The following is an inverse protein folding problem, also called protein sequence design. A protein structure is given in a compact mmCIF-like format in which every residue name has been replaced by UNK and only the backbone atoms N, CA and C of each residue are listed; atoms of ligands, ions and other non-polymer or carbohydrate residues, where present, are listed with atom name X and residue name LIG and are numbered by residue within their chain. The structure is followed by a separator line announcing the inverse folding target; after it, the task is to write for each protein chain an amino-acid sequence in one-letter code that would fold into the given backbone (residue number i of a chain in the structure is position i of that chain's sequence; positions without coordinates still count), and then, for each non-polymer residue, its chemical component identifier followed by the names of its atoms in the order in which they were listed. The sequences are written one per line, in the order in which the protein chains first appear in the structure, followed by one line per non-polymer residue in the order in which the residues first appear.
data_IF_890004392519
#
_entry.id   IF_890004392519
#
_cell.length_a   1.000
_cell.length_b   1.000
_cell.length_c   1.000
_cell.angle_alpha   90.00
_cell.angle_beta   90.00
_cell.angle_gamma   90.00
#
_symmetry.space_group_name_H-M   'P 1'
#
loop_
_entity.id
_entity.type
_entity.pdbx_description
1 polymer ?
#
# COMPACT_ATOMS: atom_id res chain seq x y z
N UNK A 1 22.16 -17.21 11.79
CA UNK A 1 22.31 -16.05 12.58
C UNK A 1 23.49 -15.47 12.05
N UNK A 2 24.51 -14.86 11.57
CA UNK A 2 25.75 -14.49 12.42
C UNK A 2 25.62 -13.68 13.16
N UNK A 3 26.91 -12.72 14.32
CA UNK A 3 26.48 -11.68 15.34
C UNK A 3 25.92 -10.80 14.88
N UNK A 4 25.05 -10.35 14.68
CA UNK A 4 24.77 -8.95 14.34
C UNK A 4 25.47 -7.93 15.27
N UNK A 5 26.05 -7.77 16.19
CA UNK A 5 26.85 -7.45 16.91
C UNK A 5 28.57 -7.35 16.31
N UNK A 6 28.76 -8.42 15.77
CA UNK A 6 30.31 -8.26 15.04
C UNK A 6 29.97 -7.22 13.68
N UNK A 7 28.92 -7.74 13.16
CA UNK A 7 28.95 -6.73 11.83
C UNK A 7 28.99 -5.16 11.91
N UNK A 8 28.13 -4.59 12.97
CA UNK A 8 27.81 -3.81 13.57
C UNK A 8 29.04 -2.80 13.67
N UNK A 9 30.12 -3.71 14.74
CA UNK A 9 31.33 -3.48 15.17
C UNK A 9 32.25 -3.06 13.61
N UNK A 10 32.54 -4.18 12.92
CA UNK A 10 33.14 -3.79 11.26
C UNK A 10 32.62 -2.85 10.42
N UNK A 11 31.17 -2.78 10.77
CA UNK A 11 30.73 -0.67 9.81
C UNK A 11 31.35 -0.06 10.87
N UNK A 12 31.28 -0.04 12.24
CA UNK A 12 31.90 1.51 13.07
C UNK A 12 33.46 1.77 12.63
N UNK A 13 33.85 0.19 12.36
CA UNK A 13 35.68 0.41 12.09
C UNK A 13 36.12 0.73 11.25
N UNK A 14 35.70 0.46 9.67
CA UNK A 14 35.18 1.21 8.48
C UNK A 14 33.66 1.60 8.13
N UNK A 15 33.05 2.59 8.10
CA UNK A 15 31.72 2.98 7.91
C UNK A 15 31.59 2.84 6.25
N UNK A 16 30.59 2.63 5.54
CA UNK A 16 30.47 2.51 4.02
C UNK A 16 30.32 4.17 3.70
N UNK A 17 31.45 4.36 2.46
CA UNK A 17 30.67 5.59 2.24
C UNK A 17 29.30 6.15 2.13
N UNK A 18 28.28 5.42 1.85
CA UNK A 18 27.24 5.99 1.34
C UNK A 18 26.34 6.18 2.91
N UNK A 19 26.99 5.54 4.05
CA UNK A 19 26.58 5.60 5.24
C UNK A 19 27.40 7.05 5.79
N UNK A 20 28.25 7.30 5.99
CA UNK A 20 28.86 8.63 6.17
C UNK A 20 28.44 10.07 5.10
N UNK A 21 28.03 9.75 4.19
CA UNK A 21 27.75 10.69 3.35
C UNK A 21 25.88 11.10 3.90
N UNK A 22 25.52 10.27 3.93
CA UNK A 22 24.17 10.35 4.83
C UNK A 22 24.24 10.76 6.53
N UNK A 23 25.04 10.64 7.07
CA UNK A 23 25.33 11.02 8.21
C UNK A 23 25.94 12.53 7.95
N UNK A 24 26.37 12.69 7.28
CA UNK A 24 26.98 14.00 7.15
C UNK A 24 25.68 15.10 6.74
N UNK A 25 24.79 14.60 5.60
CA UNK A 25 23.09 15.05 5.50
C UNK A 25 22.88 15.30 6.47
N UNK A 26 22.56 14.88 7.49
CA UNK A 26 21.82 14.60 8.63
C UNK A 26 22.43 15.10 10.11
N UNK A 27 23.03 16.22 10.29
CA UNK A 27 23.05 16.26 11.58
C UNK A 27 22.17 16.20 12.72
N UNK A 28 23.05 15.94 13.88
CA UNK A 28 22.08 15.68 15.35
C UNK A 28 20.64 14.82 14.72
N UNK A 29 20.66 14.39 13.62
CA UNK A 29 19.47 13.20 13.17
C UNK A 29 20.26 11.57 13.14
N UNK A 30 19.81 10.48 12.48
CA UNK A 30 20.13 9.89 12.49
C UNK A 30 19.86 8.63 10.97
N UNK A 31 20.76 7.92 10.95
CA UNK A 31 20.46 7.09 10.12
C UNK A 31 20.15 5.42 10.05
N UNK A 32 18.85 4.90 9.34
CA UNK A 32 18.22 3.66 9.14
C UNK A 32 19.06 2.76 8.66
N UNK A 33 19.66 2.06 9.58
CA UNK A 33 19.65 0.02 8.75
C UNK A 33 18.44 -0.35 8.08
N UNK A 34 18.50 -0.35 7.21
CA UNK A 34 17.49 -1.07 6.29
C UNK A 34 18.36 -2.59 6.01
N UNK A 35 17.01 -3.87 6.05
CA UNK A 35 17.48 -5.39 5.97
C UNK A 35 17.33 -5.16 3.86
N UNK A 36 18.23 -5.80 3.35
CA UNK A 36 17.96 -5.94 2.13
C UNK A 36 17.63 -7.11 1.83
N UNK A 37 17.29 -8.05 2.44
CA UNK A 37 16.69 -9.44 2.48
C UNK A 37 15.70 -9.45 2.68
N UNK A 38 14.92 -7.94 3.22
CA UNK A 38 13.28 -7.70 3.58
C UNK A 38 12.92 -6.69 2.34
N UNK A 39 14.26 -6.40 1.73
CA UNK A 39 13.13 -5.05 1.17
C UNK A 39 14.57 -4.93 -0.35
N UNK A 40 13.12 -5.18 -1.76
CA UNK A 40 14.08 -5.08 -2.56
C UNK A 40 14.34 -3.62 -3.36
N UNK A 41 13.80 -2.54 -2.67
CA UNK A 41 14.37 -1.36 -3.47
C UNK A 41 14.26 -0.51 -2.08
N UNK A 42 15.60 0.34 -1.70
CA UNK A 42 15.80 0.69 0.00
C UNK A 42 15.33 2.17 -0.59
N UNK A 43 15.11 2.86 -1.78
CA UNK A 43 14.75 4.17 -2.24
C UNK A 43 13.21 4.39 -2.22
N UNK A 44 12.37 3.16 -2.37
CA UNK A 44 11.04 2.78 -2.71
C UNK A 44 10.24 2.75 -0.85
N UNK A 45 9.12 2.72 -0.85
CA UNK A 45 8.44 1.89 0.35
C UNK A 45 9.22 0.97 1.34
N UNK A 46 9.94 2.17 2.69
CA UNK A 46 10.50 0.91 3.52
C UNK A 46 9.60 1.16 4.57
N UNK A 47 8.94 -0.58 4.67
CA UNK A 47 8.31 -0.49 6.42
C UNK A 47 8.97 -0.43 7.30
N UNK A 48 8.45 -0.29 8.31
CA UNK A 48 9.41 0.26 9.73
C UNK A 48 9.97 -1.02 9.76
N UNK A 49 9.42 -2.36 10.02
CA UNK A 49 9.81 -3.51 10.21
C UNK A 49 10.99 -4.52 9.70
N UNK A 50 11.00 -3.69 8.45
CA UNK A 50 12.78 -4.47 7.72
C UNK A 50 13.42 -3.20 8.51
N UNK A 51 13.63 -2.25 9.17
CA UNK A 51 14.28 -1.37 9.71
C UNK A 51 15.04 -2.45 10.96
N UNK A 52 16.70 -2.47 10.82
CA UNK A 52 16.93 -3.12 12.03
C UNK A 52 17.29 -2.41 13.18
N UNK A 53 17.33 -1.06 12.85
CA UNK A 53 17.54 -0.05 13.49
C UNK A 53 18.12 1.48 13.08
N UNK A 54 18.61 2.05 13.99
CA UNK A 54 19.28 3.65 13.56
C UNK A 54 20.67 4.03 14.27
N UNK A 55 21.74 4.23 12.85
CA UNK A 55 22.91 4.94 13.49
C UNK A 55 22.62 6.50 14.12
N UNK A 56 23.01 6.85 15.60
CA UNK A 56 23.04 8.07 15.96
C UNK A 56 23.88 8.77 14.90
N UNK A 57 23.56 10.29 14.61
CA UNK A 57 24.21 10.98 14.33
C UNK A 57 24.48 12.56 15.14
N UNK A 58 25.61 12.77 15.29
CA UNK A 58 26.35 13.65 16.00
C UNK A 58 25.86 14.92 15.07
N UNK A 59 25.89 16.36 16.69
CA UNK A 59 25.57 17.37 15.72
C UNK A 59 26.55 18.44 14.34
N UNK A 60 27.89 17.68 14.32
CA UNK A 60 28.76 17.95 13.60
C UNK A 60 28.68 17.06 12.09
N UNK A 61 27.69 16.49 12.28
CA UNK A 61 27.44 14.88 10.72
C UNK A 61 28.15 13.98 11.00
N UNK A 62 28.52 13.48 11.92
CA UNK A 62 29.55 12.42 12.31
C UNK A 62 28.74 11.15 13.04
N UNK A 63 29.00 10.17 12.48
CA UNK A 63 28.24 8.83 12.96
C UNK A 63 28.91 8.89 14.69
N UNK A 64 27.79 8.85 15.98
CA UNK A 64 28.10 9.21 17.13
C UNK A 64 28.76 7.14 17.25
N UNK A 65 28.81 5.91 17.13
CA UNK A 65 28.63 4.86 17.30
C UNK A 65 27.53 3.93 17.55
N UNK A 66 26.76 4.84 18.41
CA UNK A 66 25.47 4.58 18.75
C UNK A 66 24.28 3.61 17.92
N UNK A 67 24.03 2.58 18.17
CA UNK A 67 23.11 1.67 17.10
C UNK A 67 21.73 1.77 18.26
N UNK A 68 20.52 2.52 17.97
CA UNK A 68 19.32 1.65 18.71
C UNK A 68 18.59 0.82 17.66
N UNK A 69 18.67 -0.02 18.00
CA UNK A 69 17.64 -1.46 18.09
C UNK A 69 16.19 -1.15 17.96
N UNK A 70 15.55 -1.51 16.31
CA UNK A 70 14.43 -1.51 16.47
C UNK A 70 13.63 -2.65 16.65
N UNK A 71 13.05 -2.15 18.16
CA UNK A 71 12.11 -3.34 18.63
C UNK A 71 11.45 -4.68 17.68
N UNK A 72 10.97 -3.51 16.75
CA UNK A 72 10.04 -4.48 16.03
C UNK A 72 10.50 -4.96 14.74
N UNK A 73 11.69 -5.04 14.81
CA UNK A 73 12.44 -6.01 13.50
C UNK A 73 12.14 -6.76 13.35
N UNK A 74 11.84 -7.37 12.00
CA UNK A 74 11.07 -8.29 11.23
C UNK A 74 10.45 -8.33 9.89
N UNK A 75 10.18 -9.82 9.58
CA UNK A 75 9.67 -9.53 8.24
C UNK A 75 8.07 -8.63 8.21
N UNK A 76 7.97 -7.91 7.01
CA UNK A 76 6.76 -6.78 7.12
C UNK A 76 5.50 -7.70 7.08
N UNK A 77 4.47 -7.06 7.83
CA UNK A 77 3.48 -8.04 7.82
C UNK A 77 1.94 -6.57 6.96
N UNK A 78 1.31 -7.52 6.66
CA UNK A 78 -0.24 -6.86 6.30
C UNK A 78 -0.79 -5.56 6.92
N UNK A 79 -0.40 -4.27 7.04
CA UNK A 79 -1.59 -3.28 7.80
C UNK A 79 -2.77 -2.74 6.78
N UNK A 80 -3.95 -3.07 7.21
CA UNK A 80 -5.49 -2.62 7.36
C UNK A 80 -5.83 -1.75 8.16
N UNK A 81 -5.45 -1.67 9.07
CA UNK A 81 -5.37 -0.20 10.85
C UNK A 81 -6.57 0.72 10.01
N UNK A 82 -6.07 1.67 8.92
CA UNK A 82 -6.22 2.57 8.34
C UNK A 82 -7.77 2.08 7.38
N UNK A 83 -7.87 0.93 6.68
CA UNK A 83 -9.24 0.63 6.26
C UNK A 83 -10.27 0.31 6.83
N UNK A 84 -9.95 -0.57 7.94
CA UNK A 84 -10.96 -1.36 9.03
C UNK A 84 -11.32 -0.41 10.17
N UNK A 85 -10.47 0.81 10.67
CA UNK A 85 -11.01 1.61 11.74
C UNK A 85 -12.00 2.71 11.19
N UNK A 86 -11.93 2.58 9.96
CA UNK A 86 -12.85 3.79 9.19
C UNK A 86 -14.22 3.56 9.84
N UNK A 87 -14.82 4.92 9.73
CA UNK A 87 -16.72 5.02 9.92
C UNK A 87 -17.69 4.89 9.26
N UNK A 88 -16.54 4.84 8.15
CA UNK A 88 -17.48 4.31 6.30
C UNK A 88 -17.92 3.14 6.62
N UNK A 89 -19.49 2.96 5.81
CA UNK A 89 -19.52 1.68 5.62
C UNK A 89 -19.25 0.53 4.47
N UNK A 90 -18.65 -0.35 5.17
CA UNK A 90 -17.73 -1.23 3.97
C UNK A 90 -18.47 -2.65 3.86
N UNK A 91 -19.75 -2.79 4.66
CA UNK A 91 -20.25 -4.20 4.93
C UNK A 91 -20.74 -4.74 2.83
N UNK A 92 -20.75 -3.55 2.45
CA UNK A 92 -20.62 -3.95 0.80
C UNK A 92 -19.69 -4.99 0.36
N UNK A 93 -18.51 -4.92 1.30
CA UNK A 93 -17.14 -5.61 1.07
C UNK A 93 -17.02 -6.98 1.28
N UNK A 94 -18.16 -7.49 2.03
CA UNK A 94 -18.42 -8.68 2.67
C UNK A 94 -18.21 -8.22 4.26
N UNK A 95 -18.22 -9.62 4.87
CA UNK A 95 -17.70 -9.20 6.21
C UNK A 95 -16.14 -8.83 6.98
N UNK A 96 -15.37 -9.54 5.93
CA UNK A 96 -13.82 -8.96 6.39
C UNK A 96 -13.25 -7.75 5.05
N UNK A 97 -13.53 -6.84 5.05
CA UNK A 97 -13.14 -5.95 3.87
C UNK A 97 -11.83 -5.90 4.00
N UNK A 98 -11.10 -6.14 4.49
CA UNK A 98 -9.29 -6.47 4.64
C UNK A 98 -9.00 -7.85 3.74
N UNK A 99 -9.38 -8.35 4.40
CA UNK A 99 -9.13 -9.85 2.83
C UNK A 99 -9.97 -9.84 1.61
N UNK A 100 -11.05 -8.59 1.31
CA UNK A 100 -11.84 -8.85 0.02
C UNK A 100 -10.24 -7.69 -0.70
N UNK A 101 -10.36 -6.92 -0.12
CA UNK A 101 -9.21 -5.88 -0.71
C UNK A 101 -7.88 -6.85 -0.85
N UNK A 102 -7.17 -7.22 -0.29
CA UNK A 102 -6.48 -8.37 -0.12
C UNK A 102 -5.98 -9.31 -1.46
N UNK A 103 -7.16 -10.00 -1.01
CA UNK A 103 -7.57 -11.09 -2.56
C UNK A 103 -7.85 -10.15 -3.77
N UNK A 104 -8.57 -9.00 -4.18
CA UNK A 104 -8.51 -8.64 -5.14
C UNK A 104 -7.36 -7.68 -5.93
N UNK A 105 -6.07 -7.00 -4.68
CA UNK A 105 -5.50 -7.33 -5.37
C UNK A 105 -4.12 -7.91 -5.91
N UNK A 106 -3.91 -8.86 -4.94
CA UNK A 106 -3.56 -10.15 -5.54
C UNK A 106 -4.16 -11.12 -6.53
N UNK A 107 -5.33 -10.41 -6.57
CA UNK A 107 -6.08 -11.26 -8.00
C UNK A 107 -5.08 -10.44 -9.00
N UNK A 108 -5.30 -9.34 -9.31
CA UNK A 108 -4.88 -8.68 -10.32
C UNK A 108 -3.24 -8.93 -10.44
N UNK A 109 -2.81 -8.70 -9.48
CA UNK A 109 -1.26 -9.35 -9.87
C UNK A 109 -0.81 -10.37 -10.62
N UNK A 110 -1.51 -11.71 -10.14
CA UNK A 110 -1.72 -12.78 -10.94
C UNK A 110 -2.35 -13.01 -12.16
N UNK A 111 -3.59 -11.60 -12.63
CA UNK A 111 -3.39 -11.65 -13.40
C UNK A 111 -2.37 -11.02 -14.88
N UNK A 112 -1.49 -10.15 -14.26
CA UNK A 112 -0.22 -10.02 -14.78
C UNK A 112 0.72 -11.14 -14.91
N UNK A 113 1.14 -11.60 -13.73
CA UNK A 113 2.19 -12.77 -13.58
C UNK A 113 1.61 -13.78 -12.90
N UNK A 114 1.11 -14.96 -13.29
CA UNK A 114 0.32 -15.94 -12.99
C UNK A 114 1.08 -16.48 -11.79
N UNK A 115 2.04 -16.53 -11.47
CA UNK A 115 3.10 -17.44 -9.95
C UNK A 115 3.19 -15.38 -9.05
N UNK A 116 2.49 -14.25 -9.11
CA UNK A 116 2.88 -13.42 -8.50
C UNK A 116 2.58 -13.89 -6.70
N UNK A 117 3.44 -13.18 -6.37
CA UNK A 117 3.44 -13.83 -4.59
C UNK A 117 3.26 -12.11 -3.94
N UNK A 118 1.64 -12.20 -3.32
CA UNK A 118 1.76 -10.78 -2.46
C UNK A 118 2.95 -10.99 -0.85
N UNK A 119 3.48 -10.53 -0.63
CA UNK A 119 4.05 -10.59 0.90
C UNK A 119 3.51 -10.20 1.81
N UNK A 120 3.50 -8.74 1.78
CA UNK A 120 2.85 -7.92 2.57
C UNK A 120 2.30 -6.93 1.55
N UNK A 121 0.78 -6.71 2.10
CA UNK A 121 0.05 -5.04 1.50
C UNK A 121 -0.46 -4.11 2.98
N UNK A 122 0.12 -3.24 2.67
CA UNK A 122 -0.36 -1.96 3.76
C UNK A 122 -1.03 -0.76 3.42
N UNK A 123 -1.81 -0.83 4.18
CA UNK A 123 -2.84 0.75 3.53
C UNK A 123 -1.85 2.18 4.03
N UNK A 124 -2.02 2.85 3.29
CA UNK A 124 -0.71 4.22 4.06
C UNK A 124 -1.43 5.21 4.21
N UNK A 125 -2.52 5.70 3.97
CA UNK A 125 -3.18 6.60 4.07
C UNK A 125 -4.81 6.17 3.90
N UNK A 126 -5.11 7.02 4.83
CA UNK A 126 -6.58 6.56 5.16
C UNK A 126 -7.68 6.82 3.32
N UNK A 127 -8.30 5.93 3.94
CA UNK A 127 -9.01 5.18 1.79
C UNK A 127 -10.31 7.04 2.43
N UNK A 128 -10.16 7.26 0.82
CA UNK A 128 -11.44 7.91 -0.05
C UNK A 128 -12.80 7.13 -0.43
N UNK A 129 -13.26 8.02 -0.08
CA UNK A 129 -15.14 7.23 -0.66
C UNK A 129 -16.28 8.24 -1.21
N UNK A 130 -16.72 7.17 -1.69
CA UNK A 130 -18.06 7.94 -2.98
C UNK A 130 -19.02 7.24 -2.61
N UNK A 131 -20.31 7.52 -1.85
CA UNK A 131 -21.63 6.46 -1.82
C UNK A 131 -22.77 7.66 -2.22
N UNK A 132 -23.48 6.66 -3.19
CA UNK A 132 -24.42 7.50 -4.22
C UNK A 132 -25.50 6.26 -3.77
N UNK A 133 -26.80 6.84 -3.65
CA UNK A 133 -28.21 6.50 -3.42
C UNK A 133 -29.23 7.07 -3.49
N UNK A 134 -30.58 5.96 -4.11
CA UNK A 134 -31.76 6.97 -3.77
C UNK A 134 -32.63 7.29 -2.42
N UNK A 135 -33.15 8.10 -2.33
CA UNK A 135 -34.20 8.18 -0.88
C UNK A 135 -35.34 7.00 -1.22
N UNK A 136 -35.86 6.56 0.28
CA UNK A 136 -36.82 5.28 0.15
C UNK A 136 -37.85 6.18 0.45
N UNK A 137 -38.90 5.84 -0.67
CA UNK A 137 -40.04 6.24 -0.99
C UNK A 137 -40.80 6.36 0.37
N UNK A 138 -40.65 5.44 1.46
CA UNK A 138 -41.56 5.71 1.89
C UNK A 138 -41.05 6.51 3.96
N UNK A 139 -39.50 6.33 3.38
CA UNK A 139 -39.08 7.30 4.38
C UNK A 139 -37.74 7.98 3.33
N UNK A 140 -37.96 9.41 2.90
CA UNK A 140 -36.87 10.21 2.07
C UNK A 140 -35.82 10.39 3.56
N UNK A 141 -35.71 10.42 4.40
CA UNK A 141 -34.91 10.71 5.49
C UNK A 141 -33.65 9.31 5.54
N UNK A 142 -34.15 8.53 4.82
CA UNK A 142 -32.94 7.16 4.73
C UNK A 142 -33.11 6.94 3.38
N UNK A 143 -31.64 6.54 3.07
CA UNK A 143 -30.76 6.57 1.69
C UNK A 143 -30.47 5.29 1.24
N UNK A 144 -31.40 4.37 0.40
CA UNK A 144 -30.68 2.87 -0.36
C UNK A 144 -29.92 3.29 -1.17
N UNK A 145 -28.73 2.93 -0.51
CA UNK A 145 -27.43 2.82 -1.26
C UNK A 145 -27.35 2.05 -2.67
N UNK A 146 -27.06 2.29 -3.64
CA UNK A 146 -27.61 1.77 -5.16
C UNK A 146 -26.03 1.52 -5.55
N UNK A 147 -24.96 2.60 -5.11
CA UNK A 147 -23.44 2.52 -6.01
C UNK A 147 -22.53 2.78 -4.63
N UNK A 148 -21.52 2.41 -4.82
CA UNK A 148 -20.68 2.67 -3.71
C UNK A 148 -19.02 2.81 -4.38
N UNK A 149 -18.39 3.42 -3.93
CA UNK A 149 -16.44 3.80 -4.67
C UNK A 149 -15.40 3.95 -3.22
N UNK A 150 -14.45 3.30 -3.16
CA UNK A 150 -13.32 3.01 -2.48
C UNK A 150 -12.21 3.34 -3.29
N UNK A 151 -11.46 4.16 -2.86
CA UNK A 151 -10.03 4.12 -3.05
C UNK A 151 -9.20 4.31 -1.96
N UNK A 152 -8.11 3.34 -1.77
CA UNK A 152 -6.56 2.95 -1.24
C UNK A 152 -5.63 3.43 -1.37
N UNK A 153 -4.93 3.93 -0.83
CA UNK A 153 -3.24 4.37 -0.60
C UNK A 153 -2.45 3.14 -0.36
N UNK A 154 -1.88 2.58 -1.04
CA UNK A 154 -0.87 1.22 -0.63
C UNK A 154 0.37 1.03 -0.53
N UNK A 155 0.93 0.43 -0.12
CA UNK A 155 2.49 0.23 -0.48
C UNK A 155 2.45 -1.46 -0.01
N UNK A 156 3.05 -2.45 -1.60
CA UNK A 156 3.30 -3.86 -1.23
C UNK A 156 4.37 -4.41 -1.61
N UNK A 157 4.98 -5.54 -1.45
CA UNK A 157 5.60 -6.72 -1.62
C UNK A 157 5.17 -7.34 -2.60
N UNK A 158 5.83 -7.65 -3.48
CA UNK A 158 5.26 -8.85 -4.91
C UNK A 158 6.56 -9.40 -5.18
N UNK A 159 6.58 -10.82 -4.77
CA UNK A 159 7.80 -11.73 -5.74
C UNK A 159 7.24 -12.33 -6.51
N UNK A 160 8.11 -12.20 -7.83
CA UNK A 160 7.93 -12.98 -8.62
C UNK A 160 8.91 -14.24 -9.64
N UNK A 161 8.50 -15.47 -9.95
CA UNK A 161 9.99 -16.14 -10.37
C UNK A 161 10.42 -15.83 -10.97
N UNK A 162 11.79 -16.09 -10.89
CA UNK A 162 12.93 -15.74 -11.36
C UNK A 162 13.52 -14.26 -11.43
N UNK A 163 12.26 -13.19 -10.93
CA UNK A 163 12.68 -12.09 -10.43
C UNK A 163 12.94 -11.54 -8.99
N UNK A 164 13.76 -10.03 -8.81
CA UNK A 164 14.11 -9.87 -7.22
C UNK A 164 12.25 -9.55 -6.94
N UNK A 165 12.52 -9.58 -5.33
CA UNK A 165 11.45 -8.71 -4.67
C UNK A 165 11.26 -7.37 -5.70
N UNK A 166 9.91 -7.00 -5.52
CA UNK A 166 9.75 -5.78 -5.51
C UNK A 166 8.56 -5.05 -5.02
N UNK A 167 8.86 -3.71 -4.50
CA UNK A 167 8.11 -2.87 -3.83
C UNK A 167 7.34 -1.88 -4.76
N UNK A 168 5.83 -1.62 -4.56
CA UNK A 168 4.85 -1.23 -5.82
C UNK A 168 4.42 -0.01 -4.58
N UNK A 169 3.67 0.86 -5.17
CA UNK A 169 2.88 2.41 -4.43
C UNK A 169 2.46 2.53 -5.46
N UNK A 170 0.62 2.85 -4.90
CA UNK A 170 -0.11 3.49 -5.80
C UNK A 170 -1.75 3.54 -5.14
N UNK A 171 -2.33 3.45 -5.82
CA UNK A 171 -4.29 3.53 -5.41
C UNK A 171 -4.39 2.66 -5.92
N UNK A 172 -5.38 1.53 -4.97
CA UNK A 172 -6.31 0.66 -5.41
C UNK A 172 -7.61 1.23 -5.49
N UNK A 173 -8.66 1.49 -6.48
CA UNK A 173 -9.43 1.28 -6.50
C UNK A 173 -10.91 0.62 -7.21
N UNK A 174 -11.95 0.30 -5.84
CA UNK A 174 -13.41 -0.58 -6.00
C UNK A 174 -14.64 0.41 -6.52
N UNK A 175 -15.21 0.12 -7.57
CA UNK A 175 -16.72 0.72 -7.58
C UNK A 175 -17.55 -0.34 -7.30
N UNK A 176 -18.45 -0.40 -6.84
CA UNK A 176 -19.65 -1.43 -7.23
C UNK A 176 -20.88 -0.31 -7.52
N UNK A 177 -22.09 -1.17 -8.26
CA UNK A 177 -23.05 -0.90 -8.66
C UNK A 177 -23.89 -1.26 -8.71
N UNK A 178 -24.99 -0.74 -8.56
CA UNK A 178 -26.69 -2.11 -8.83
C UNK A 178 -26.65 -2.67 -7.54
N UNK A 179 -26.43 -2.19 -6.17
CA UNK A 179 -26.47 -2.85 -4.71
C UNK A 179 -27.75 -2.74 -4.06
N UNK A 180 -28.61 -1.87 -4.53
CA UNK A 180 -30.21 -2.22 -4.50
C UNK A 180 -30.90 -3.47 -5.31
N UNK A 181 -30.11 -4.33 -5.70
CA UNK A 181 -30.43 -5.09 -7.15
C UNK A 181 -30.09 -6.62 -6.34
N UNK A 182 -30.85 -7.77 -6.34
CA UNK A 182 -30.35 -8.88 -5.63
C UNK A 182 -29.11 -9.46 -6.98
N UNK A 183 -29.66 -9.66 -8.11
CA UNK A 183 -28.51 -9.73 -9.09
C UNK A 183 -27.87 -8.71 -10.10
N UNK A 184 -28.00 -7.84 -9.56
CA UNK A 184 -27.72 -6.42 -10.66
C UNK A 184 -26.29 -5.92 -10.25
N UNK A 185 -25.79 -6.53 -9.05
CA UNK A 185 -24.64 -6.15 -8.87
C UNK A 185 -23.04 -5.96 -9.61
N UNK A 186 -22.69 -5.29 -9.77
CA UNK A 186 -21.14 -5.30 -10.95
C UNK A 186 -20.11 -4.03 -10.02
N UNK A 187 -19.26 -4.64 -10.25
CA UNK A 187 -18.02 -4.60 -9.50
C UNK A 187 -17.02 -4.04 -10.78
N UNK A 188 -15.69 -3.28 -10.55
CA UNK A 188 -14.60 -2.71 -11.26
C UNK A 188 -13.60 -2.31 -10.73
N UNK A 189 -12.28 -2.67 -10.37
CA UNK A 189 -11.23 -2.40 -9.73
C UNK A 189 -10.24 -1.82 -10.73
N UNK A 190 -9.64 -0.72 -10.32
CA UNK A 190 -8.17 -0.47 -10.70
C UNK A 190 -7.32 -0.28 -10.15
N UNK A 191 -5.93 -0.75 -10.53
CA UNK A 191 -4.97 -0.75 -10.14
C UNK A 191 -3.64 0.19 -10.40
N UNK A 192 -3.75 1.88 -9.85
CA UNK A 192 -2.76 2.88 -10.22
C UNK A 192 -1.70 2.82 -9.59
N UNK A 193 -0.63 2.33 -10.18
CA UNK A 193 0.94 2.58 -9.69
C UNK A 193 1.04 3.95 -9.75
N UNK A 194 1.77 4.25 -8.64
CA UNK A 194 2.53 5.30 -8.71
C UNK A 194 1.31 7.11 -8.58
N UNK A 195 0.06 6.33 -8.77
CA UNK A 195 -1.01 7.53 -8.36
C UNK A 195 -0.97 8.02 -7.16
N UNK A 196 -1.27 8.88 -7.31
CA UNK A 196 -2.15 9.85 -5.67
C UNK A 196 -3.12 9.50 -5.38
N UNK A 197 -3.41 9.28 -3.81
CA UNK A 197 -4.95 9.84 -3.47
C UNK A 197 -5.71 10.61 -3.62
N UNK A 198 -5.72 11.42 -3.90
CA UNK A 198 -6.50 12.92 -4.02
C UNK A 198 -7.08 12.71 -5.80
N UNK A 199 -6.17 12.66 -6.29
CA UNK A 199 -6.43 12.28 -8.18
C UNK A 199 -7.39 10.92 -7.89
N UNK A 200 -7.23 9.63 -6.83
CA UNK A 200 -7.90 9.07 -7.04
C UNK A 200 -9.11 9.02 -6.32
N UNK A 201 -9.68 9.88 -5.62
CA UNK A 201 -10.75 10.67 -5.11
C UNK A 201 -11.60 11.37 -6.64
N UNK A 202 -10.42 12.30 -7.22
CA UNK A 202 -11.35 13.24 -7.86
C UNK A 202 -12.24 11.94 -9.12
N UNK A 203 -11.17 10.91 -9.43
CA UNK A 203 -11.68 9.93 -10.35
C UNK A 203 -12.84 8.73 -10.17
N UNK A 204 -12.81 8.87 -8.59
CA UNK A 204 -14.11 7.64 -8.22
C UNK A 204 -15.21 8.44 -9.01
N UNK A 205 -15.49 10.08 -8.92
CA UNK A 205 -16.72 10.37 -9.51
C UNK A 205 -16.72 10.32 -10.97
N UNK A 206 -15.62 9.90 -12.00
CA UNK A 206 -16.02 9.20 -13.20
C UNK A 206 -16.15 7.73 -13.02
N UNK A 207 -15.27 7.05 -12.53
CA UNK A 207 -15.24 5.41 -12.13
C UNK A 207 -16.83 4.53 -12.17
N UNK A 208 -17.65 5.82 -11.31
CA UNK A 208 -18.64 4.84 -10.67
C UNK A 208 -19.68 5.22 -11.95
N UNK A 209 -19.51 5.92 -13.08
CA UNK A 209 -20.62 5.63 -14.56
C UNK A 209 -19.65 4.64 -15.18
N UNK A 210 -18.26 4.29 -15.33
CA UNK A 210 -17.78 3.17 -16.10
C UNK A 210 -18.12 2.04 -15.86
N UNK A 211 -18.74 2.01 -14.28
CA UNK A 211 -19.33 0.37 -14.09
C UNK A 211 -20.61 -0.10 -15.10
N UNK A 212 -20.73 -1.35 -15.87
CA UNK A 212 -21.26 -1.95 -16.36
C UNK A 212 -21.75 -1.40 -17.49
N UNK A 213 -21.25 -0.37 -18.07
CA UNK A 213 -21.34 0.24 -19.58
C UNK A 213 -20.45 -1.22 -20.21
N UNK A 214 -20.78 -1.13 -21.86
CA UNK A 214 -19.70 -2.06 -22.50
C UNK A 214 -19.11 -1.09 -23.00
N UNK A 215 -17.36 -1.80 -23.02
CA UNK A 215 -16.60 -0.86 -23.68
C UNK A 215 -17.03 -0.28 -24.90
N UNK A 216 -16.66 0.71 -25.16
CA UNK A 216 -16.94 1.50 -26.64
C UNK A 216 -16.10 0.31 -28.20
N UNK A 217 -16.52 0.16 -28.62
CA UNK A 217 -16.23 -0.52 -29.99
C UNK A 217 -15.33 0.20 -30.54
N UNK A 218 -13.93 -0.03 -30.34
CA UNK A 218 -12.85 0.82 -30.64
C UNK A 218 -11.79 0.98 -30.21
N UNK A 219 -11.76 1.01 -28.56
CA UNK A 219 -10.70 1.23 -27.89
C UNK A 219 -9.57 -0.27 -27.54
N UNK A 220 -8.84 0.50 -29.07
CA UNK A 220 -7.56 -0.80 -28.95
C UNK A 220 -6.78 -0.28 -27.87
N UNK A 221 -6.05 -1.22 -26.87
CA UNK A 221 -4.96 -0.74 -25.75
C UNK A 221 -3.72 -0.98 -26.80
N UNK A 222 -3.28 0.55 -26.33
CA UNK A 222 -1.41 0.65 -27.00
C UNK A 222 -0.63 -0.59 -25.73
N UNK A 223 -0.26 -1.45 -26.24
CA UNK A 223 0.66 -2.48 -26.36
C UNK A 223 2.23 -2.09 -25.44
#
# INVERSE_FOLDING_TARGET
MGDISAERRRILQSPPPELVAEAAANPGGSVAAIDPDLIGDPDGYVPSEAVQGVWRVGADGKLTGEFVENPNYGPPKDDFTRLTESEHWLGWLGEEPAVAVRESISGILREQVPDAVLEWLKITDSPRYLTGGRPRQDDPSHLIVTRTGLAVAFALSVTSPGRRRDVLQGVFSWVAVGLDQPDGRKDRLWFDLRADLDWAEAELRNRIYLVGQSPEPGSTPLS
#
